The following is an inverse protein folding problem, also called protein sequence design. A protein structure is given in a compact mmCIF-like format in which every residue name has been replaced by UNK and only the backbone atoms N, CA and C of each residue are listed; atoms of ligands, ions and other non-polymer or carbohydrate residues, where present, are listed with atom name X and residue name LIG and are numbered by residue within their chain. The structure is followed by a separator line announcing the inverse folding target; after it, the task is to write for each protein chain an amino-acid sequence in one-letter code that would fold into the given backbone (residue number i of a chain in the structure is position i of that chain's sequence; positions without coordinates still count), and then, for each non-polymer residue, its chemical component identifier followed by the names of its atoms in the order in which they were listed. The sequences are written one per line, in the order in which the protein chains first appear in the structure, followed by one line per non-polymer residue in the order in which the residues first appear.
data_IF_663393194979
#
_entry.id   IF_663393194979
#
_cell.length_a   1.000
_cell.length_b   1.000
_cell.length_c   1.000
_cell.angle_alpha   90.00
_cell.angle_beta   90.00
_cell.angle_gamma   90.00
#
_symmetry.space_group_name_H-M   'P 1'
#
loop_
_entity.id
_entity.type
_entity.pdbx_description
1 polymer ?
#
# COMPACT_ATOMS: atom_id res chain seq x y z
N UNK A 1 42.60 -28.91 -14.04
CA UNK A 1 41.97 -27.48 -13.31
C UNK A 1 42.41 -27.01 -12.69
N UNK A 2 42.56 -27.93 -11.34
CA UNK A 2 43.40 -26.79 -9.95
C UNK A 2 44.97 -26.61 -10.23
N UNK A 3 45.74 -27.42 -10.64
CA UNK A 3 46.90 -26.83 -11.20
C UNK A 3 46.78 -25.47 -12.02
N UNK A 4 45.86 -24.95 -12.61
CA UNK A 4 45.57 -23.83 -13.40
C UNK A 4 45.13 -22.73 -12.71
N UNK A 5 44.07 -23.05 -11.36
CA UNK A 5 43.87 -22.26 -10.78
C UNK A 5 45.00 -21.44 -9.39
N UNK A 6 46.13 -22.32 -8.95
CA UNK A 6 47.17 -22.81 -8.45
C UNK A 6 48.37 -21.46 -8.87
N UNK A 7 48.65 -21.70 -10.07
CA UNK A 7 49.09 -20.86 -11.18
C UNK A 7 48.42 -19.41 -11.09
N UNK A 8 47.27 -19.45 -11.73
CA UNK A 8 46.73 -17.76 -11.68
C UNK A 8 46.67 -17.22 -9.88
N UNK A 9 46.33 -18.12 -8.98
CA UNK A 9 46.24 -17.73 -7.43
C UNK A 9 48.02 -17.20 -7.41
N UNK A 10 48.98 -17.88 -7.72
CA UNK A 10 49.97 -17.51 -7.51
C UNK A 10 50.55 -15.92 -8.60
N UNK A 11 50.35 -16.43 -10.03
CA UNK A 11 50.75 -15.00 -10.06
C UNK A 11 49.80 -13.68 -9.65
N UNK A 12 48.42 -13.83 -9.38
CA UNK A 12 48.05 -13.07 -8.48
C UNK A 12 48.48 -12.25 -7.26
N UNK A 13 49.14 -13.23 -6.58
CA UNK A 13 49.83 -12.58 -5.53
C UNK A 13 50.86 -12.21 -5.23
N UNK A 14 52.08 -12.60 -6.89
CA UNK A 14 52.82 -11.66 -7.27
C UNK A 14 52.38 -10.52 -7.98
N UNK A 15 51.42 -9.89 -7.83
CA UNK A 15 51.02 -8.95 -9.06
C UNK A 15 51.68 -9.02 -10.78
N UNK A 16 51.99 -10.36 -10.82
CA UNK A 16 52.53 -10.63 -12.19
C UNK A 16 51.51 -11.10 -13.15
N UNK A 17 50.13 -11.19 -12.50
CA UNK A 17 48.96 -11.32 -13.64
C UNK A 17 48.90 -10.25 -14.35
N UNK A 18 48.94 -9.73 -14.61
CA UNK A 18 49.21 -8.79 -16.08
C UNK A 18 50.33 -9.01 -17.25
N UNK A 19 50.93 -9.70 -16.51
CA UNK A 19 51.91 -9.91 -17.90
C UNK A 19 51.39 -11.67 -18.82
N UNK A 20 50.89 -12.13 -17.75
CA UNK A 20 50.14 -13.63 -18.27
C UNK A 20 49.38 -13.49 -18.86
N UNK A 21 48.29 -12.20 -18.95
CA UNK A 21 47.27 -12.17 -19.55
C UNK A 21 47.30 -11.14 -21.10
N UNK A 22 48.72 -10.96 -21.01
CA UNK A 22 48.82 -9.94 -22.03
C UNK A 22 48.68 -10.23 -23.76
N UNK A 23 47.76 -9.68 -24.88
CA UNK A 23 47.70 -10.09 -25.57
C UNK A 23 46.49 -11.48 -25.88
N UNK A 24 46.60 -12.13 -26.88
CA UNK A 24 46.03 -13.13 -27.22
C UNK A 24 46.24 -14.38 -26.15
N UNK A 25 47.34 -14.34 -24.91
CA UNK A 25 47.14 -15.51 -23.77
C UNK A 25 46.22 -14.84 -23.09
N UNK A 26 45.40 -14.27 -23.19
CA UNK A 26 44.48 -13.82 -21.68
C UNK A 26 43.23 -14.99 -22.92
N UNK A 27 42.92 -14.58 -24.20
CA UNK A 27 42.05 -15.79 -24.37
C UNK A 27 42.23 -17.19 -24.63
N UNK A 28 43.32 -18.01 -24.73
CA UNK A 28 44.23 -18.99 -24.64
C UNK A 28 44.06 -19.99 -23.02
N UNK A 29 43.90 -18.86 -22.06
CA UNK A 29 43.58 -19.04 -20.66
C UNK A 29 42.54 -19.11 -20.59
N UNK A 30 41.36 -18.36 -21.15
CA UNK A 30 39.86 -18.83 -20.53
C UNK A 30 39.32 -19.69 -21.19
N UNK A 31 40.01 -19.78 -23.12
CA UNK A 31 40.10 -21.68 -23.67
C UNK A 31 40.20 -22.57 -22.82
N UNK A 32 41.39 -22.36 -22.42
CA UNK A 32 42.14 -23.44 -21.40
C UNK A 32 41.23 -23.93 -20.36
N UNK A 33 40.42 -23.03 -19.65
CA UNK A 33 39.73 -23.37 -18.23
C UNK A 33 38.00 -24.03 -19.17
N UNK A 34 37.43 -23.71 -20.11
CA UNK A 34 36.80 -24.15 -20.79
C UNK A 34 36.43 -25.18 -21.25
N UNK A 35 38.03 -25.80 -21.71
CA UNK A 35 38.24 -26.83 -22.39
C UNK A 35 38.42 -27.92 -21.24
N UNK A 36 38.68 -27.84 -20.05
CA UNK A 36 39.32 -28.35 -19.07
C UNK A 36 38.12 -28.27 -18.03
N UNK A 37 36.99 -27.99 -18.42
CA UNK A 37 35.61 -27.84 -17.62
C UNK A 37 34.77 -29.18 -18.43
N UNK A 38 35.14 -28.52 -19.56
CA UNK A 38 33.91 -29.60 -20.24
C UNK A 38 33.24 -30.86 -19.96
N UNK A 39 34.00 -32.20 -19.66
CA UNK A 39 34.31 -34.02 -19.16
C UNK A 39 33.58 -33.49 -17.53
N UNK A 40 33.77 -32.41 -16.81
CA UNK A 40 33.24 -32.03 -15.21
C UNK A 40 31.75 -32.33 -15.34
N UNK A 41 31.66 -32.55 -13.58
CA UNK A 41 30.56 -31.87 -13.13
C UNK A 41 29.95 -30.31 -13.47
N UNK A 42 28.47 -30.35 -12.83
CA UNK A 42 28.15 -29.65 -13.00
C UNK A 42 28.63 -28.11 -12.02
N UNK A 43 29.21 -28.86 -10.53
CA UNK A 43 30.02 -27.78 -9.52
C UNK A 43 31.81 -27.65 -10.10
N UNK A 44 32.26 -28.55 -10.43
CA UNK A 44 33.13 -28.04 -11.29
C UNK A 44 33.16 -27.16 -12.15
N UNK A 45 32.24 -27.12 -13.38
CA UNK A 45 31.49 -26.10 -14.11
C UNK A 45 31.70 -24.60 -13.70
N UNK A 46 31.08 -24.75 -12.02
CA UNK A 46 30.89 -23.33 -11.54
C UNK A 46 32.10 -22.86 -10.76
N UNK A 47 32.89 -23.82 -10.71
CA UNK A 47 34.43 -23.67 -10.45
C UNK A 47 34.87 -22.82 -11.49
N UNK A 48 34.80 -23.55 -12.62
CA UNK A 48 35.49 -23.17 -13.72
C UNK A 48 34.92 -21.43 -14.25
N UNK A 49 33.18 -21.24 -13.71
CA UNK A 49 33.27 -19.88 -13.88
C UNK A 49 33.30 -18.87 -13.19
N UNK A 50 33.60 -19.37 -11.65
CA UNK A 50 34.68 -18.51 -11.15
C UNK A 50 35.63 -18.17 -11.08
N UNK A 51 36.50 -19.24 -11.57
CA UNK A 51 37.62 -18.67 -12.40
C UNK A 51 38.11 -17.72 -13.22
N UNK A 52 36.40 -18.20 -14.06
CA UNK A 52 36.66 -17.03 -15.16
C UNK A 52 36.23 -15.71 -14.75
N UNK A 53 35.14 -15.46 -13.79
CA UNK A 53 34.46 -14.37 -13.40
C UNK A 53 36.22 -13.48 -12.60
N UNK A 54 37.22 -14.18 -11.84
CA UNK A 54 38.00 -13.84 -11.61
C UNK A 54 39.24 -13.49 -12.44
N UNK A 55 39.58 -13.97 -13.61
CA UNK A 55 40.33 -13.69 -15.20
C UNK A 55 39.74 -12.39 -15.65
N UNK A 56 38.46 -11.91 -15.66
CA UNK A 56 37.60 -10.91 -15.77
C UNK A 56 38.08 -9.93 -15.18
N UNK A 57 37.59 -9.49 -13.55
CA UNK A 57 38.19 -8.84 -12.86
C UNK A 57 39.75 -8.49 -13.01
N UNK A 58 40.69 -9.04 -13.51
CA UNK A 58 41.71 -8.23 -14.07
C UNK A 58 41.97 -7.96 -14.63
N UNK A 59 40.99 -8.42 -16.28
CA UNK A 59 41.31 -8.09 -17.91
C UNK A 59 41.61 -6.42 -18.03
N UNK A 60 40.93 -5.51 -17.46
CA UNK A 60 41.09 -3.91 -17.50
C UNK A 60 40.42 -3.80 -18.68
N UNK A 61 39.21 -3.85 -18.97
CA UNK A 61 38.14 -3.34 -20.46
C UNK A 61 38.24 -4.71 -21.13
N UNK A 62 38.65 -5.70 -20.90
CA UNK A 62 38.54 -6.65 -21.96
C UNK A 62 37.40 -7.55 -20.80
N UNK A 63 37.21 -7.72 -20.00
CA UNK A 63 35.86 -8.06 -19.04
C UNK A 63 35.06 -9.14 -20.72
N UNK A 64 34.68 -8.81 -21.14
CA UNK A 64 33.65 -9.27 -22.25
C UNK A 64 34.33 -10.39 -23.06
N UNK A 65 35.94 -10.39 -23.37
CA UNK A 65 36.19 -11.39 -24.32
C UNK A 65 36.50 -12.58 -22.66
N UNK A 66 36.40 -12.65 -21.75
CA UNK A 66 36.53 -13.16 -20.56
C UNK A 66 34.66 -14.02 -20.48
N UNK A 67 34.16 -12.97 -20.62
CA UNK A 67 32.55 -13.37 -19.89
C UNK A 67 32.12 -14.56 -21.21
N UNK A 68 32.66 -14.08 -22.51
CA UNK A 68 32.09 -15.23 -23.74
C UNK A 68 32.54 -16.42 -23.64
N UNK A 69 33.31 -16.35 -22.80
CA UNK A 69 33.68 -17.81 -22.91
C UNK A 69 32.77 -18.64 -21.94
N UNK A 70 32.12 -17.86 -20.63
CA UNK A 70 31.36 -18.28 -19.59
C UNK A 70 29.99 -19.03 -20.12
N UNK A 71 30.04 -18.20 -21.21
CA UNK A 71 28.56 -19.16 -22.23
C UNK A 71 28.87 -20.10 -22.65
N UNK A 72 30.38 -20.64 -23.06
CA UNK A 72 30.66 -22.34 -23.10
C UNK A 72 30.61 -23.42 -21.90
N UNK A 73 30.62 -22.52 -20.96
CA UNK A 73 30.53 -23.68 -19.74
C UNK A 73 28.87 -24.42 -19.37
N UNK A 74 28.83 -25.65 -19.16
CA UNK A 74 28.09 -25.89 -18.86
C UNK A 74 27.45 -26.12 -17.59
N UNK A 75 26.58 -24.41 -17.31
CA UNK A 75 26.40 -24.31 -16.25
C UNK A 75 24.95 -25.25 -16.14
N UNK A 76 24.86 -25.42 -14.80
CA UNK A 76 23.33 -26.22 -14.40
C UNK A 76 22.78 -25.51 -12.77
N UNK A 77 21.72 -25.36 -12.68
CA UNK A 77 20.97 -24.97 -11.56
C UNK A 77 21.11 -25.95 -10.41
N UNK A 78 21.29 -27.16 -10.36
CA UNK A 78 21.79 -28.06 -9.49
C UNK A 78 23.42 -27.55 -8.70
N UNK A 79 24.38 -26.96 -9.40
CA UNK A 79 25.71 -26.77 -8.92
C UNK A 79 25.20 -25.38 -7.49
N UNK A 80 25.96 -25.38 -6.44
CA UNK A 80 25.83 -24.49 -4.91
C UNK A 80 26.87 -23.89 -5.18
N UNK A 81 26.76 -22.31 -5.09
CA UNK A 81 27.86 -21.42 -4.87
C UNK A 81 28.55 -21.68 -3.45
N UNK A 82 27.54 -21.91 -2.37
CA UNK A 82 28.06 -22.22 -1.23
C UNK A 82 28.92 -22.83 -0.96
N UNK A 83 29.44 -24.14 -1.70
CA UNK A 83 30.45 -25.20 -1.77
C UNK A 83 31.50 -24.90 -2.60
N UNK A 84 31.72 -23.28 -3.10
CA UNK A 84 32.72 -22.69 -3.67
C UNK A 84 33.98 -22.28 -2.13
N UNK A 85 35.43 -22.55 -2.39
CA UNK A 85 36.18 -22.83 -1.62
C UNK A 85 36.41 -21.63 -0.70
N UNK A 86 36.16 -20.26 -0.79
CA UNK A 86 36.03 -19.31 -0.52
C UNK A 86 35.25 -17.73 -0.97
N UNK A 87 34.75 -16.67 -0.63
CA UNK A 87 33.78 -15.45 -0.32
C UNK A 87 34.08 -14.90 -1.53
N UNK A 88 35.49 -14.70 -2.19
CA UNK A 88 36.02 -14.22 -3.90
C UNK A 88 35.49 -14.91 -4.45
N UNK A 89 35.57 -16.94 -4.68
CA UNK A 89 35.13 -17.54 -5.40
C UNK A 89 33.54 -17.38 -6.21
N UNK A 90 32.87 -17.21 -4.76
CA UNK A 90 31.33 -17.17 -4.42
C UNK A 90 31.11 -15.69 -5.28
N UNK A 91 32.05 -14.47 -4.87
CA UNK A 91 31.80 -13.51 -5.81
C UNK A 91 32.15 -13.20 -7.18
N UNK A 92 33.04 -13.83 -7.81
CA UNK A 92 33.41 -14.28 -9.35
C UNK A 92 32.44 -15.22 -9.58
N UNK A 93 32.08 -15.89 -9.14
CA UNK A 93 30.87 -17.31 -9.80
C UNK A 93 29.55 -16.41 -9.91
N UNK A 94 29.02 -15.61 -9.50
CA UNK A 94 27.62 -15.00 -9.26
C UNK A 94 27.89 -13.68 -10.14
N UNK A 95 29.25 -13.27 -10.50
CA UNK A 95 29.42 -12.16 -11.43
C UNK A 95 29.74 -13.27 -12.86
N UNK A 96 30.17 -14.44 -13.30
CA UNK A 96 30.24 -15.43 -14.20
C UNK A 96 28.88 -15.46 -14.56
N UNK A 97 27.60 -15.79 -13.72
CA UNK A 97 26.55 -16.41 -13.91
C UNK A 97 25.70 -15.38 -14.13
N UNK A 98 25.74 -14.16 -13.89
CA UNK A 98 25.15 -12.74 -14.71
C UNK A 98 25.14 -12.41 -15.96
N UNK A 99 26.13 -13.65 -16.61
CA UNK A 99 26.56 -13.57 -18.07
C UNK A 99 25.82 -14.52 -19.02
N UNK A 100 25.40 -15.66 -18.19
CA UNK A 100 24.59 -16.69 -18.21
C UNK A 100 22.99 -16.42 -19.46
N UNK A 101 22.53 -16.74 -20.46
CA UNK A 101 21.34 -16.31 -21.02
C UNK A 101 20.57 -17.68 -20.78
N UNK A 102 19.65 -17.82 -19.61
CA UNK A 102 18.59 -18.82 -19.29
C UNK A 102 18.12 -18.88 -18.77
N UNK A 103 16.81 -19.53 -18.96
CA UNK A 103 15.34 -18.66 -18.00
C UNK A 103 15.28 -19.40 -16.35
N UNK A 104 16.12 -20.55 -15.83
CA UNK A 104 16.32 -20.58 -14.82
C UNK A 104 17.64 -19.84 -13.83
N UNK A 105 18.54 -19.00 -14.18
CA UNK A 105 19.09 -18.25 -13.58
C UNK A 105 18.60 -17.22 -12.64
N UNK A 106 17.02 -16.69 -13.04
CA UNK A 106 16.39 -15.89 -11.84
C UNK A 106 16.32 -16.71 -10.72
N UNK A 107 15.90 -17.61 -10.76
CA UNK A 107 15.36 -18.94 -9.40
C UNK A 107 16.84 -19.05 -8.75
N UNK A 108 17.79 -19.73 -9.44
CA UNK A 108 18.95 -20.03 -9.01
C UNK A 108 19.47 -19.07 -8.33
N UNK A 109 19.75 -17.35 -8.79
CA UNK A 109 20.39 -16.75 -8.27
C UNK A 109 19.28 -16.31 -6.81
N UNK A 110 18.03 -16.11 -6.82
CA UNK A 110 17.43 -15.77 -5.53
C UNK A 110 17.89 -17.26 -4.56
N UNK A 111 17.47 -18.28 -4.79
CA UNK A 111 18.02 -19.16 -4.10
C UNK A 111 19.34 -19.62 -3.32
N UNK A 112 20.29 -19.33 -4.26
CA UNK A 112 21.56 -19.49 -4.02
C UNK A 112 22.08 -18.38 -2.60
N UNK A 113 21.67 -16.93 -3.24
CA UNK A 113 21.20 -15.66 -2.50
C UNK A 113 20.75 -16.16 -0.79
N UNK A 114 19.95 -16.75 -0.99
CA UNK A 114 19.38 -17.15 0.34
C UNK A 114 20.28 -17.97 0.94
N UNK A 115 20.49 -19.13 0.49
CA UNK A 115 21.28 -20.37 0.88
C UNK A 115 22.98 -20.23 1.14
N UNK A 116 23.19 -18.87 0.86
CA UNK A 116 25.21 -18.49 1.09
C UNK A 116 24.89 -18.56 3.05
N UNK A 117 26.01 -19.16 3.53
CA UNK A 117 26.09 -18.73 4.38
C UNK A 117 27.18 -17.58 5.39
N UNK A 118 28.50 -17.14 4.04
CA UNK A 118 28.95 -15.97 4.19
C UNK A 118 29.61 -15.32 3.10
N UNK A 119 29.12 -14.73 2.82
CA UNK A 119 29.64 -13.94 1.74
C UNK A 119 28.61 -12.67 0.75
N UNK A 120 28.57 -11.83 1.79
CA UNK A 120 27.79 -10.65 1.40
C UNK A 120 27.72 -9.49 0.03
N UNK A 121 28.99 -9.90 -0.65
CA UNK A 121 28.74 -9.47 -1.96
C UNK A 121 28.04 -10.37 -2.62
N UNK A 122 28.67 -11.65 -2.82
CA UNK A 122 27.73 -12.59 -3.54
C UNK A 122 26.47 -12.46 -3.54
N UNK A 123 26.15 -12.38 -2.26
CA UNK A 123 24.48 -12.23 -1.65
C UNK A 123 23.87 -11.46 -2.75
N UNK A 124 24.54 -10.51 -2.32
CA UNK A 124 23.71 -9.02 -3.01
C UNK A 124 24.15 -8.97 -4.80
N UNK A 125 25.33 -9.75 -5.46
CA UNK A 125 24.98 -9.67 -6.65
C UNK A 125 24.04 -10.83 -7.10
N UNK A 126 23.69 -11.36 -6.41
CA UNK A 126 23.16 -12.65 -6.94
C UNK A 126 21.27 -12.04 -6.98
N UNK A 127 21.39 -11.65 -5.80
CA UNK A 127 20.18 -10.78 -5.54
C UNK A 127 19.60 -9.66 -6.82
N UNK A 128 20.99 -9.05 -7.00
CA UNK A 128 20.73 -8.16 -8.23
C UNK A 128 20.43 -9.34 -9.68
N UNK A 129 21.11 -9.65 -9.81
CA UNK A 129 20.68 -10.37 -11.13
C UNK A 129 19.55 -11.49 -10.62
N UNK A 130 18.84 -11.64 -9.88
CA UNK A 130 17.60 -11.96 -9.88
C UNK A 130 16.89 -11.14 -10.21
N UNK A 131 16.67 -9.97 -9.50
CA UNK A 131 15.83 -9.12 -9.52
C UNK A 131 15.29 -8.02 -10.95
N UNK A 132 16.24 -7.99 -11.88
CA UNK A 132 16.84 -7.92 -12.89
C UNK A 132 16.07 -8.87 -13.68
N UNK A 133 16.07 -9.83 -13.41
CA UNK A 133 14.90 -10.89 -14.40
C UNK A 133 13.51 -11.38 -13.72
N UNK A 134 13.69 -10.83 -12.77
CA UNK A 134 12.04 -10.39 -13.06
C UNK A 134 11.03 -9.33 -13.20
N UNK A 135 9.68 -9.55 -13.39
CA UNK A 135 8.78 -7.96 -14.04
C UNK A 135 8.57 -7.48 -13.07
N UNK A 136 8.69 -7.96 -11.83
CA UNK A 136 8.33 -6.60 -10.90
C UNK A 136 9.14 -7.07 -9.46
N UNK A 137 9.26 -6.18 -8.55
CA UNK A 137 9.86 -6.12 -7.14
C UNK A 137 8.60 -7.09 -6.61
N UNK A 138 7.90 -6.98 -6.62
CA UNK A 138 6.28 -7.90 -6.04
C UNK A 138 6.66 -9.27 -6.25
N UNK A 139 7.15 -9.77 -7.34
CA UNK A 139 6.90 -11.15 -7.91
C UNK A 139 8.30 -11.63 -7.57
N UNK A 140 9.15 -11.27 -7.45
CA UNK A 140 11.01 -10.88 -7.11
C UNK A 140 10.89 -11.31 -5.09
N UNK A 141 10.18 -10.37 -4.15
CA UNK A 141 9.92 -10.82 -3.24
C UNK A 141 9.09 -11.45 -2.60
N UNK A 142 8.36 -12.11 -3.34
CA UNK A 142 7.32 -13.26 -3.30
C UNK A 142 8.43 -14.60 -3.14
N UNK A 143 9.18 -14.42 -4.65
CA UNK A 143 9.85 -15.90 -4.49
C UNK A 143 10.81 -16.05 -3.22
N UNK A 144 11.76 -14.47 -3.01
CA UNK A 144 12.43 -14.53 -1.85
C UNK A 144 11.80 -15.46 -0.58
N UNK A 145 10.66 -14.77 -0.91
CA UNK A 145 10.00 -14.73 0.87
C UNK A 145 9.52 -16.91 0.86
N UNK A 146 9.05 -17.22 -0.34
CA UNK A 146 9.17 -18.38 -0.43
C UNK A 146 10.27 -19.59 -0.41
N UNK A 147 11.46 -19.02 -0.80
CA UNK A 147 13.02 -19.64 -0.23
C UNK A 147 13.20 -19.64 1.44
N UNK A 148 12.27 -18.92 2.20
CA UNK A 148 12.88 -18.58 3.54
C UNK A 148 12.77 -20.04 4.13
N UNK A 149 12.31 -21.28 4.13
CA UNK A 149 12.26 -22.14 4.54
C UNK A 149 13.74 -22.77 4.63
N UNK A 150 14.75 -22.45 3.65
CA UNK A 150 15.84 -23.20 3.90
C UNK A 150 16.35 -22.97 5.55
N UNK A 151 15.97 -21.18 5.85
CA UNK A 151 16.86 -21.23 7.14
C UNK A 151 16.22 -22.14 8.49
N UNK A 152 14.86 -22.68 7.93
CA UNK A 152 14.48 -23.62 9.40
C UNK A 152 15.49 -24.76 9.16
N UNK A 153 16.13 -25.32 8.22
CA UNK A 153 17.22 -25.80 8.76
C UNK A 153 18.36 -25.93 9.89
N UNK A 154 18.59 -24.32 9.83
CA UNK A 154 19.38 -23.89 10.55
C UNK A 154 18.89 -23.95 12.33
N UNK A 155 19.70 -24.91 13.32
CA UNK A 155 19.02 -24.98 14.18
C UNK A 155 19.01 -23.76 15.43
N UNK A 156 20.56 -23.10 15.39
CA UNK A 156 20.70 -21.96 15.92
C UNK A 156 19.69 -20.81 15.59
N UNK A 157 18.90 -20.05 16.76
CA UNK A 157 18.27 -18.94 16.13
C UNK A 157 18.87 -18.03 15.86
N UNK A 158 19.64 -17.65 16.53
CA UNK A 158 20.67 -16.28 16.83
C UNK A 158 21.10 -16.32 15.21
N UNK A 159 21.92 -17.61 14.54
CA UNK A 159 22.49 -17.64 13.60
C UNK A 159 21.40 -17.82 12.62
N UNK A 160 20.30 -18.06 12.88
CA UNK A 160 18.98 -18.09 11.97
C UNK A 160 18.74 -16.44 11.63
N UNK A 161 18.76 -15.46 12.81
CA UNK A 161 18.55 -14.00 12.57
C UNK A 161 19.61 -13.53 11.65
N UNK A 162 20.34 -13.83 12.23
CA UNK A 162 21.94 -13.19 11.36
C UNK A 162 22.13 -13.28 9.91
N UNK A 163 21.21 -14.85 9.78
CA UNK A 163 21.31 -14.80 7.87
C UNK A 163 20.29 -14.25 7.89
N UNK A 164 18.91 -13.85 8.15
CA UNK A 164 17.77 -13.01 7.85
C UNK A 164 18.26 -11.72 7.83
N UNK A 165 18.62 -11.47 8.74
CA UNK A 165 19.34 -9.90 8.58
C UNK A 165 20.40 -9.69 7.38
N UNK A 166 21.31 -10.65 7.27
CA UNK A 166 22.42 -10.47 5.99
C UNK A 166 21.33 -10.16 4.59
N UNK A 167 20.18 -11.17 4.76
CA UNK A 167 19.14 -11.27 3.47
C UNK A 167 18.57 -9.88 3.03
N UNK A 168 18.20 -9.41 4.52
CA UNK A 168 17.33 -8.11 4.00
C UNK A 168 18.53 -6.97 4.06
N UNK A 169 19.60 -6.98 4.21
CA UNK A 169 20.70 -6.39 4.07
C UNK A 169 20.95 -5.95 3.05
N UNK A 170 21.64 -7.14 1.96
CA UNK A 170 21.55 -7.16 0.83
C UNK A 170 20.11 -6.67 -0.35
N UNK A 171 19.01 -7.40 0.18
CA UNK A 171 17.88 -6.80 -0.29
C UNK A 171 17.77 -5.52 -0.38
N UNK A 172 17.71 -5.07 0.59
CA UNK A 172 17.54 -2.95 0.59
C UNK A 172 18.68 -2.50 -0.57
N UNK A 173 19.72 -3.04 -0.31
CA UNK A 173 20.76 -2.81 -0.91
C UNK A 173 20.68 -2.42 -2.67
N UNK A 174 20.05 -3.78 -3.28
CA UNK A 174 19.59 -3.92 -4.38
C UNK A 174 18.52 -3.13 -4.63
N UNK A 175 17.70 -3.01 -3.86
CA UNK A 175 16.09 -2.23 -3.82
C UNK A 175 16.60 -0.36 -3.97
N UNK A 176 17.69 -0.30 -3.42
CA UNK A 176 18.10 1.07 -3.83
C UNK A 176 18.67 1.48 -5.20
N UNK A 177 18.89 0.68 -5.71
CA UNK A 177 20.15 0.97 -7.17
C UNK A 177 19.07 0.58 -8.01
N UNK A 178 18.21 -0.17 -7.66
CA UNK A 178 16.72 -0.29 -8.86
C UNK A 178 16.15 0.62 -8.91
N UNK A 179 15.21 0.65 -10.58
CA UNK A 179 14.90 1.72 -11.18
C UNK A 179 13.56 1.20 -12.09
N UNK A 180 13.49 -0.34 -11.71
CA UNK A 180 12.51 -1.00 -12.75
C UNK A 180 10.56 -0.82 -12.33
N UNK A 181 10.24 -2.09 -12.92
CA UNK A 181 8.53 -2.13 -12.37
C UNK A 181 8.59 -2.55 -10.61
N UNK A 182 7.89 -2.00 -9.90
CA UNK A 182 7.52 -2.47 -8.68
C UNK A 182 6.21 -3.28 -8.59
N UNK A 183 5.44 -3.76 -9.71
CA UNK A 183 3.92 -5.00 -9.49
C UNK A 183 2.90 -3.67 -8.87
N UNK A 184 2.06 -4.72 -8.38
CA UNK A 184 0.67 -3.95 -7.97
C UNK A 184 0.60 -3.48 -6.11
N UNK A 185 1.05 -4.72 -5.65
CA UNK A 185 1.30 -4.42 -3.89
C UNK A 185 3.28 -5.07 -3.75
N UNK A 186 3.91 -4.36 -3.89
CA UNK A 186 5.10 -4.33 -3.74
C UNK A 186 5.54 -4.60 -2.25
N UNK A 187 4.71 -3.49 -1.04
CA UNK A 187 5.07 -3.64 -0.12
C UNK A 187 3.88 -4.44 1.00
N UNK A 188 2.97 -5.21 0.11
CA UNK A 188 2.38 -6.55 1.41
C UNK A 188 3.22 -7.29 0.66
N UNK A 189 3.80 -7.53 -0.37
CA UNK A 189 5.04 -8.94 -0.83
C UNK A 189 6.56 -8.72 0.16
N UNK A 190 6.43 -7.68 0.42
CA UNK A 190 7.44 -6.78 1.70
C UNK A 190 7.60 -7.73 2.81
N UNK A 191 6.11 -7.22 3.46
CA UNK A 191 5.60 -7.45 4.72
C UNK A 191 5.05 -9.33 4.84
N UNK A 192 4.82 -9.61 3.62
CA UNK A 192 4.48 -11.22 3.92
C UNK A 192 6.41 -11.79 3.86
N UNK A 193 7.55 -11.34 3.07
CA UNK A 193 9.03 -11.28 2.85
C UNK A 193 9.55 -11.58 4.54
N UNK A 194 9.24 -10.23 5.13
CA UNK A 194 9.64 -9.92 6.68
C UNK A 194 9.22 -10.60 7.68
N UNK A 195 7.83 -10.93 7.25
CA UNK A 195 6.86 -12.25 8.42
C UNK A 195 7.85 -13.22 8.16
N UNK A 196 8.11 -14.22 7.22
CA UNK A 196 8.72 -15.30 6.94
C UNK A 196 9.79 -15.33 7.70
N UNK A 197 11.07 -14.76 7.38
CA UNK A 197 11.98 -14.26 7.89
C UNK A 197 12.24 -13.55 9.31
N UNK A 198 11.31 -13.42 9.58
CA UNK A 198 10.97 -13.20 11.25
C UNK A 198 11.21 -14.32 12.26
N UNK A 199 12.04 -15.06 13.05
CA UNK A 199 11.86 -15.92 14.04
C UNK A 199 10.77 -15.88 15.17
N UNK A 200 9.93 -16.24 14.98
CA UNK A 200 9.14 -16.40 16.51
C UNK A 200 9.37 -16.95 17.24
N UNK A 201 9.96 -16.56 18.48
CA UNK A 201 9.78 -17.00 19.84
C UNK A 201 11.53 -17.52 20.10
N UNK A 202 12.31 -16.51 20.67
CA UNK A 202 12.88 -16.31 22.06
C UNK A 202 13.13 -15.25 22.88
N UNK A 203 13.22 -15.57 23.77
CA UNK A 203 13.78 -14.25 25.10
C UNK A 203 14.89 -13.79 24.50
N UNK A 204 15.87 -14.44 24.01
CA UNK A 204 17.28 -14.77 24.11
C UNK A 204 17.49 -13.82 22.90
N UNK A 205 17.01 -13.22 22.29
CA UNK A 205 17.36 -13.38 20.63
C UNK A 205 18.49 -12.10 20.53
N UNK A 206 19.84 -12.29 19.61
CA UNK A 206 19.81 -10.47 19.91
C UNK A 206 19.25 -9.43 18.75
N UNK A 207 19.05 -8.88 19.93
CA UNK A 207 18.12 -7.27 19.66
C UNK A 207 18.89 -6.53 18.31
N UNK A 208 19.75 -6.46 18.28
CA UNK A 208 20.82 -5.57 17.47
C UNK A 208 20.87 -6.44 16.22
N UNK A 209 20.84 -7.47 16.07
CA UNK A 209 20.31 -8.21 14.64
C UNK A 209 19.07 -8.02 14.25
N UNK A 210 17.87 -8.34 15.35
CA UNK A 210 17.09 -8.41 15.33
C UNK A 210 15.81 -6.77 14.57
N UNK A 211 16.61 -5.26 15.06
CA UNK A 211 16.48 -4.27 15.07
C UNK A 211 17.19 -4.15 13.53
N UNK A 212 17.70 -4.08 13.02
CA UNK A 212 19.18 -3.84 11.39
C UNK A 212 17.89 -4.61 11.04
N UNK A 213 17.31 -5.79 11.10
CA UNK A 213 16.43 -6.23 9.86
C UNK A 213 15.61 -5.69 10.02
N UNK A 214 14.42 -4.93 10.83
CA UNK A 214 13.39 -4.25 11.00
C UNK A 214 13.88 -3.36 9.48
N UNK A 215 15.02 -2.45 10.53
CA UNK A 215 14.88 -1.47 9.25
C UNK A 215 15.88 -1.37 8.09
N UNK A 216 16.13 -2.08 7.58
CA UNK A 216 16.38 -2.46 6.35
C UNK A 216 15.05 -2.83 5.61
N UNK A 217 13.94 -3.71 6.32
CA UNK A 217 12.55 -3.73 6.01
C UNK A 217 11.88 -2.10 5.70
N UNK A 218 11.99 -1.60 7.05
CA UNK A 218 11.17 -0.22 7.02
C UNK A 218 12.12 0.59 5.86
N UNK A 219 13.26 0.81 6.41
CA UNK A 219 13.97 1.24 4.66
C UNK A 219 13.65 0.95 3.36
N UNK A 220 12.84 -0.08 2.75
CA UNK A 220 12.44 -0.69 1.73
C UNK A 220 11.25 -0.01 1.27
N UNK A 221 10.35 0.12 2.50
CA UNK A 221 9.19 0.52 2.32
C UNK A 221 9.44 2.59 2.04
N UNK A 222 10.17 3.21 2.77
CA UNK A 222 10.72 4.65 2.38
C UNK A 222 10.85 4.33 0.93
N UNK A 223 11.78 3.42 -0.07
CA UNK A 223 12.26 3.58 -0.99
C UNK A 223 11.52 2.87 -2.17
N UNK A 224 10.29 1.98 -2.19
CA UNK A 224 9.56 1.99 -2.44
C UNK A 224 8.43 2.81 -2.98
N UNK A 225 8.30 3.95 -1.86
CA UNK A 225 7.45 5.14 -1.69
C UNK A 225 8.22 6.50 -2.76
N UNK A 226 9.80 6.45 -2.39
CA UNK A 226 10.24 7.39 -3.61
C UNK A 226 10.32 6.90 -4.61
N UNK A 227 10.37 5.49 -5.19
CA UNK A 227 10.38 5.13 -6.74
C UNK A 227 8.79 5.21 -7.26
N UNK A 228 7.70 5.27 -6.50
CA UNK A 228 6.49 5.90 -6.35
C UNK A 228 5.43 6.16 -5.64
N UNK A 229 5.49 7.62 -5.67
CA UNK A 229 4.55 7.62 -4.85
C UNK A 229 3.24 7.33 -4.69
N UNK A 230 2.39 7.17 -5.43
CA UNK A 230 1.18 6.43 -5.19
C UNK A 230 1.29 5.72 -4.23
N UNK A 231 1.70 5.17 -3.92
CA UNK A 231 2.20 3.83 -2.93
C UNK A 231 2.15 4.44 -1.83
N UNK A 232 2.29 5.49 -1.23
CA UNK A 232 2.20 6.09 -0.11
C UNK A 232 0.96 6.12 0.39
N UNK A 233 -0.21 5.95 -0.61
CA UNK A 233 -1.33 6.60 -0.20
C UNK A 233 -2.28 5.11 -0.30
N UNK A 234 -1.00 3.87 -0.48
CA UNK A 234 -2.10 2.61 -0.21
C UNK A 234 -1.37 2.00 1.32
N UNK A 235 -2.67 1.52 2.00
CA UNK A 235 -2.53 1.16 3.16
C UNK A 235 -1.32 -0.13 2.83
N UNK A 236 -1.35 -0.83 2.08
CA UNK A 236 -0.69 -2.39 1.82
C UNK A 236 0.65 -2.00 1.43
N UNK A 237 1.26 -0.62 1.23
CA UNK A 237 2.91 -0.40 1.32
C UNK A 237 3.55 -0.46 2.79
N UNK A 238 2.68 -0.39 3.63
CA UNK A 238 3.10 0.16 5.13
C UNK A 238 2.55 -1.44 5.75
N UNK A 239 2.34 -2.66 5.23
CA UNK A 239 2.28 -3.78 5.58
C UNK A 239 3.44 -4.55 7.03
N UNK A 240 4.71 -4.66 6.30
CA UNK A 240 5.80 -5.02 7.15
C UNK A 240 5.96 -4.02 8.53
N UNK A 241 5.60 -2.56 8.72
CA UNK A 241 5.20 -2.16 10.26
C UNK A 241 4.13 -3.11 11.14
N UNK A 242 3.09 -3.69 10.50
CA UNK A 242 2.14 -4.79 10.82
C UNK A 242 3.01 -5.62 11.31
N UNK A 243 3.55 -6.48 10.29
CA UNK A 243 3.98 -7.73 10.48
C UNK A 243 5.20 -7.25 11.65
N UNK A 244 5.91 -6.69 11.49
CA UNK A 244 7.56 -6.06 12.60
C UNK A 244 6.80 -6.19 14.17
N UNK A 245 5.50 -5.61 14.06
CA UNK A 245 4.73 -5.21 15.42
C UNK A 245 4.33 -6.93 16.29
N UNK A 246 3.67 -7.17 14.83
CA UNK A 246 3.20 -8.83 15.45
C UNK A 246 4.63 -9.87 15.69
N UNK A 247 5.54 -9.60 14.64
CA UNK A 247 6.94 -10.47 15.21
C UNK A 247 7.31 -10.58 16.53
N UNK A 248 7.76 -8.83 16.52
CA UNK A 248 8.14 -8.55 18.41
C UNK A 248 6.96 -8.66 19.60
N UNK A 249 5.77 -8.50 19.15
CA UNK A 249 5.21 -8.42 20.60
C UNK A 249 5.17 -6.72 20.51
N UNK A 250 4.24 -6.59 21.73
CA UNK A 250 3.83 -5.17 21.59
C UNK A 250 5.11 -4.00 22.58
N UNK A 251 5.86 -4.68 23.67
CA UNK A 251 6.94 -4.32 24.21
C UNK A 251 8.48 -4.15 23.27
N UNK A 252 8.40 -5.29 22.90
CA UNK A 252 9.75 -5.21 21.94
C UNK A 252 9.70 -4.03 20.59
N UNK A 253 8.81 -4.36 20.46
CA UNK A 253 8.11 -3.10 19.60
C UNK A 253 8.62 -1.89 19.35
N UNK A 254 7.73 -1.71 21.30
CA UNK A 254 7.98 -0.07 21.79
C UNK A 254 9.83 0.24 21.75
N UNK A 255 10.86 -0.84 22.12
CA UNK A 255 12.10 -0.72 22.27
C UNK A 255 12.63 -0.45 20.78
N UNK A 256 12.39 -0.93 20.22
CA UNK A 256 12.39 -1.02 18.62
C UNK A 256 12.51 0.29 17.81
N UNK A 257 11.06 0.62 17.97
CA UNK A 257 10.66 2.51 17.63
C UNK A 257 11.25 3.29 18.11
N UNK A 258 12.22 3.25 19.36
CA UNK A 258 13.30 3.90 20.44
C UNK A 258 14.44 3.82 19.39
N UNK A 259 15.05 3.17 18.64
CA UNK A 259 16.00 2.76 18.44
C UNK A 259 16.72 2.68 17.23
N UNK A 260 15.23 2.34 16.51
CA UNK A 260 15.41 2.09 14.70
C UNK A 260 15.71 3.66 14.13
N UNK A 261 16.24 3.39 13.04
CA UNK A 261 16.52 4.63 12.19
C UNK A 261 15.94 5.09 11.26
N UNK A 262 15.56 4.32 10.62
CA UNK A 262 14.31 3.97 9.61
C UNK A 262 12.71 4.48 9.85
N UNK A 263 12.50 4.19 11.07
CA UNK A 263 11.14 4.63 11.48
C UNK A 263 10.55 6.11 11.47
N UNK A 264 11.76 6.84 11.71
CA UNK A 264 11.60 8.41 11.13
C UNK A 264 10.90 8.90 9.93
N UNK A 265 11.58 8.35 8.92
CA UNK A 265 10.99 8.74 7.82
C UNK A 265 9.82 8.02 7.53
N UNK A 266 9.43 6.66 7.30
CA UNK A 266 8.23 6.02 7.81
C UNK A 266 7.01 6.99 8.24
N UNK A 267 7.44 7.54 9.65
CA UNK A 267 6.50 8.29 9.75
C UNK A 267 6.07 9.32 9.59
N UNK A 268 7.13 10.02 8.84
CA UNK A 268 6.80 11.85 7.88
C UNK A 268 5.95 11.32 7.10
N UNK A 269 6.08 9.92 6.11
CA UNK A 269 5.95 9.19 5.02
C UNK A 269 4.27 9.19 5.49
N UNK A 270 4.00 8.38 6.97
CA UNK A 270 2.70 8.44 6.75
C UNK A 270 1.76 9.45 7.35
N UNK A 271 2.52 10.38 8.17
CA UNK A 271 1.94 12.35 8.45
C UNK A 271 1.53 12.80 7.09
N UNK A 272 2.60 12.76 6.12
CA UNK A 272 2.40 13.52 4.84
C UNK A 272 1.25 12.17 4.08
N UNK A 273 0.92 11.66 3.92
CA UNK A 273 0.17 10.53 3.43
C UNK A 273 -1.20 11.05 3.98
N UNK A 274 -1.42 11.28 5.51
CA UNK A 274 -2.59 11.68 6.29
C UNK A 274 -3.25 12.83 5.95
N UNK A 275 -2.02 13.88 5.78
CA UNK A 275 -2.48 15.23 5.03
C UNK A 275 -3.19 15.42 3.94
N UNK A 276 -2.12 14.46 2.89
CA UNK A 276 -2.85 14.28 1.65
C UNK A 276 -4.37 13.81 1.16
N UNK A 277 -4.32 12.77 1.99
CA UNK A 277 -5.82 12.10 2.14
C UNK A 277 -6.84 13.50 2.70
N UNK A 278 -6.74 13.95 3.95
CA UNK A 278 -7.19 14.54 4.57
C UNK A 278 -7.63 16.08 3.47
N UNK A 279 -6.80 16.33 3.03
CA UNK A 279 -7.26 17.20 1.70
C UNK A 279 -7.95 16.90 0.36
N UNK A 280 -8.19 15.70 0.51
CA UNK A 280 -8.62 14.97 -0.66
C UNK A 280 -10.26 15.13 0.24
N UNK A 281 -10.81 15.37 0.97
CA UNK A 281 -11.88 15.50 1.91
C UNK A 281 -12.20 13.68 2.51
N UNK A 282 -10.92 12.69 2.68
CA UNK A 282 -10.67 11.08 2.58
C UNK A 282 -10.67 10.97 4.49
N UNK A 283 -10.60 9.83 4.60
CA UNK A 283 -10.00 8.94 6.12
C UNK A 283 -9.83 7.51 5.45
N UNK A 284 -8.74 7.33 5.94
CA UNK A 284 -8.40 5.72 5.79
C UNK A 284 -7.82 4.97 6.95
N UNK A 285 -8.86 3.98 7.32
CA UNK A 285 -9.03 3.45 8.88
C UNK A 285 -7.51 2.31 8.60
N UNK A 286 -6.89 2.10 7.65
CA UNK A 286 -5.90 0.81 7.48
C UNK A 286 -4.71 1.68 7.61
N UNK A 287 -4.52 2.50 7.01
CA UNK A 287 -3.74 3.99 7.24
C UNK A 287 -3.35 4.35 9.24
N UNK A 288 -4.65 4.78 9.08
CA UNK A 288 -4.77 5.37 10.77
C UNK A 288 -3.94 3.91 11.85
N UNK A 289 -3.91 2.76 11.45
CA UNK A 289 -4.22 1.81 11.89
C UNK A 289 -2.26 1.65 12.49
N UNK A 290 -1.84 1.68 10.70
CA UNK A 290 -0.26 2.30 10.69
C UNK A 290 0.45 2.86 11.28
N UNK A 291 -0.14 4.27 11.12
CA UNK A 291 -0.09 5.42 12.24
C UNK A 291 0.30 4.96 13.36
N UNK A 292 -1.03 4.40 13.68
CA UNK A 292 -0.58 4.16 15.38
C UNK A 292 0.20 3.17 16.18
N UNK A 293 0.32 2.36 14.85
CA UNK A 293 1.55 1.36 15.08
C UNK A 293 3.01 1.76 14.95
N UNK A 294 3.15 2.83 14.30
CA UNK A 294 4.79 3.94 13.81
C UNK A 294 4.75 4.57 15.28
N UNK A 295 4.14 4.66 15.86
CA UNK A 295 4.36 5.46 17.45
C UNK A 295 4.21 4.73 18.50
N UNK A 296 5.00 5.18 19.65
CA UNK A 296 5.23 4.60 21.00
C UNK A 296 3.88 4.59 21.32
N UNK A 297 3.05 5.92 21.53
CA UNK A 297 1.95 5.95 22.26
C UNK A 297 1.18 6.61 21.56
N UNK A 298 -0.20 6.41 21.71
CA UNK A 298 -1.70 7.57 20.92
C UNK A 298 -1.35 9.01 21.05
N UNK A 299 -0.38 9.49 22.43
CA UNK A 299 -0.22 10.96 22.51
C UNK A 299 1.16 11.47 21.84
N UNK A 300 2.11 10.60 21.59
CA UNK A 300 3.16 11.00 20.68
C UNK A 300 2.84 11.23 18.87
N UNK A 301 1.54 10.04 18.44
CA UNK A 301 1.11 10.12 17.27
C UNK A 301 0.20 11.65 17.04
N UNK A 302 -0.68 12.07 17.92
CA UNK A 302 -1.59 12.83 18.50
C UNK A 302 -0.33 14.83 18.20
N UNK A 303 0.67 14.71 18.83
CA UNK A 303 1.04 15.76 18.85
C UNK A 303 1.72 15.98 17.89
N UNK A 304 2.78 14.52 16.69
CA UNK A 304 2.97 14.97 15.54
C UNK A 304 2.18 15.44 14.10
N UNK A 305 0.76 14.78 14.61
CA UNK A 305 0.02 14.79 13.94
C UNK A 305 -0.71 16.48 13.38
N UNK A 306 -0.97 16.82 15.23
CA UNK A 306 -1.05 18.13 15.37
C UNK A 306 -0.14 19.01 14.73
N UNK A 307 1.20 19.01 15.09
CA UNK A 307 2.06 19.71 14.22
C UNK A 307 2.54 19.54 13.40
N UNK A 308 2.07 18.70 12.42
CA UNK A 308 2.14 18.56 11.06
C UNK A 308 1.11 19.02 10.29
N UNK A 309 -0.40 19.02 10.86
CA UNK A 309 -1.24 19.54 10.32
C UNK A 309 -1.71 21.04 10.35
N UNK A 310 -1.29 22.10 10.89
CA UNK A 310 -0.90 23.46 11.39
C UNK A 310 -1.24 23.93 10.49
N UNK A 311 -0.49 24.16 9.49
CA UNK A 311 -0.72 24.49 8.81
C UNK A 311 -1.96 24.15 7.26
N UNK A 312 -2.30 23.66 7.82
CA UNK A 312 -3.28 23.16 6.69
C UNK A 312 -4.85 23.86 7.11
N UNK A 313 -5.03 25.20 6.54
CA UNK A 313 -6.32 25.55 7.11
C UNK A 313 -7.63 25.21 6.60
N UNK A 314 -7.00 24.63 4.83
CA UNK A 314 -8.15 23.82 3.82
C UNK A 314 -8.56 22.28 4.59
N UNK A 315 -8.18 22.04 5.70
CA UNK A 315 -9.03 20.52 5.78
C UNK A 315 -10.22 20.55 7.06
N UNK A 316 -11.04 20.17 6.49
CA UNK A 316 -12.09 20.45 7.52
C UNK A 316 -12.04 20.01 9.17
N UNK A 317 -12.38 20.52 10.02
CA UNK A 317 -11.64 20.24 11.73
C UNK A 317 -12.20 19.12 11.86
N UNK A 318 -13.24 18.59 12.06
CA UNK A 318 -13.60 17.43 12.20
C UNK A 318 -12.87 15.98 11.37
N UNK A 319 -12.47 16.14 10.15
CA UNK A 319 -11.29 15.22 9.49
C UNK A 319 -10.09 15.41 9.96
N UNK A 320 -9.48 16.67 9.93
CA UNK A 320 -8.52 16.91 11.10
C UNK A 320 -8.30 16.01 12.56
N UNK A 321 -9.44 16.61 13.33
CA UNK A 321 -9.80 15.79 14.43
C UNK A 321 -9.53 14.55 13.94
N UNK A 322 -10.18 13.79 13.50
CA UNK A 322 -10.16 12.34 13.18
C UNK A 322 -8.39 11.86 12.93
N UNK A 323 -7.80 12.48 11.85
CA UNK A 323 -6.43 12.28 11.77
C UNK A 323 -5.75 12.26 12.76
N UNK A 324 -5.51 13.57 13.44
CA UNK A 324 -5.29 13.71 14.15
C UNK A 324 -5.06 12.82 15.46
N UNK A 325 -6.57 12.16 16.07
CA UNK A 325 -6.62 11.03 16.87
C UNK A 325 -5.89 9.54 16.53
N UNK A 326 -5.38 9.02 15.59
CA UNK A 326 -4.86 8.24 14.93
C UNK A 326 -5.95 7.13 14.24
N UNK A 327 -7.18 8.29 13.89
CA UNK A 327 -8.82 7.62 13.22
C UNK A 327 -9.66 7.15 14.89
N UNK A 328 -8.52 7.32 15.59
CA UNK A 328 -9.41 6.88 17.53
C UNK A 328 -10.84 7.62 17.37
N UNK A 329 -12.26 7.38 17.11
CA UNK A 329 -13.66 8.22 17.91
C UNK A 329 -13.54 7.39 19.25
N UNK A 330 -13.41 9.05 20.17
CA UNK A 330 -13.63 8.45 21.39
C UNK A 330 -15.06 7.71 21.91
N UNK A 331 -14.51 6.31 22.79
CA UNK A 331 -16.09 5.80 23.88
C UNK A 331 -16.60 6.27 24.15
N UNK A 332 -16.25 7.51 24.46
CA UNK A 332 -17.03 8.46 25.47
C UNK A 332 -17.56 9.51 24.56
N UNK A 333 -17.27 9.42 23.64
CA UNK A 333 -18.03 10.25 22.12
C UNK A 333 -18.95 8.82 21.51
N UNK A 334 -19.33 7.73 22.34
CA UNK A 334 -20.66 7.48 22.74
C UNK A 334 -21.62 8.48 23.37
N UNK A 335 -21.91 9.64 22.97
CA UNK A 335 -22.88 10.09 22.69
C UNK A 335 -23.51 9.35 21.39
N UNK A 336 -24.18 9.44 21.19
CA UNK A 336 -24.90 8.96 19.44
C UNK A 336 -24.93 10.69 19.14
N UNK A 337 -23.34 10.68 18.67
CA UNK A 337 -23.09 12.06 17.61
C UNK A 337 -24.42 11.17 16.55
N UNK A 338 -25.80 11.62 16.83
CA UNK A 338 -26.70 11.87 15.44
C UNK A 338 -26.06 12.63 14.89
N UNK A 339 -25.09 12.39 13.04
CA UNK A 339 -24.84 12.72 12.13
C UNK A 339 -26.22 14.12 12.02
N UNK A 340 -26.02 15.06 12.89
CA UNK A 340 -26.13 16.61 12.51
C UNK A 340 -25.91 17.08 11.61
N UNK A 341 -25.97 16.41 10.19
CA UNK A 341 -25.63 17.72 9.03
C UNK A 341 -25.54 16.71 7.89
N UNK A 342 -26.62 16.08 7.80
CA UNK A 342 -27.66 16.35 6.49
C UNK A 342 -28.76 15.16 6.59
N UNK A 343 -28.22 13.76 7.14
CA UNK A 343 -29.41 12.61 6.72
C UNK A 343 -30.81 13.17 7.51
N UNK A 344 -30.54 13.35 8.41
CA UNK A 344 -32.05 13.40 9.35
C UNK A 344 -32.48 14.74 9.19
N UNK A 345 -32.38 15.66 9.10
CA UNK A 345 -32.85 17.60 8.67
C UNK A 345 -33.32 16.88 7.48
N UNK A 346 -32.89 16.27 6.05
CA UNK A 346 -33.26 16.09 4.77
C UNK A 346 -34.42 15.16 4.58
N UNK A 347 -34.07 14.25 5.47
CA UNK A 347 -35.42 12.71 5.64
C UNK A 347 -36.33 13.38 6.44
N UNK A 348 -36.47 14.45 7.43
CA UNK A 348 -37.64 14.69 8.48
C UNK A 348 -38.38 15.65 7.07
N UNK A 349 -37.48 16.75 6.71
CA UNK A 349 -37.61 17.56 5.22
C UNK A 349 -38.58 17.44 3.94
N UNK A 350 -37.72 16.00 3.77
CA UNK A 350 -38.43 15.22 3.10
C UNK A 350 -39.69 14.94 3.22
N UNK A 351 -40.28 14.49 4.59
CA UNK A 351 -41.10 13.57 4.71
C UNK A 351 -41.86 14.71 5.30
N UNK A 352 -41.89 16.01 5.51
CA UNK A 352 -42.96 16.93 5.35
C UNK A 352 -43.12 17.50 3.90
N UNK A 353 -42.27 17.83 3.23
CA UNK A 353 -42.61 17.99 1.74
C UNK A 353 -43.20 16.71 0.96
N UNK A 354 -43.35 15.08 1.48
CA UNK A 354 -44.13 14.50 0.94
C UNK A 354 -45.41 14.66 1.82
N UNK A 355 -45.90 14.60 2.99
CA UNK A 355 -47.38 14.82 3.30
C UNK A 355 -47.58 16.23 3.33
N UNK A 356 -46.91 17.54 2.95
CA UNK A 356 -48.19 18.61 2.61
C UNK A 356 -48.03 18.38 1.09
N UNK A 357 -47.36 17.50 -0.09
CA UNK A 357 -47.47 17.63 -1.37
C UNK A 357 -48.97 16.86 -1.42
N UNK A 358 -49.18 15.59 -0.69
CA UNK A 358 -50.56 14.89 -0.08
C UNK A 358 -51.51 15.32 0.35
N UNK A 359 -51.52 16.96 0.95
CA UNK A 359 -52.61 16.74 1.95
C UNK A 359 -53.42 17.24 1.27
N UNK A 360 -54.10 17.75 -0.05
CA UNK A 360 -55.10 18.41 -0.43
C UNK A 360 -55.83 16.75 -1.32
N UNK A 361 -55.26 16.06 -1.76
CA UNK A 361 -55.72 14.21 -2.30
C UNK A 361 -56.03 13.67 -0.84
N UNK A 362 -55.79 13.59 0.02
CA UNK A 362 -55.94 12.98 1.34
C UNK A 362 -57.75 13.69 1.46
N UNK A 363 -57.34 15.27 1.59
CA UNK A 363 -58.46 15.86 2.45
C UNK A 363 -59.76 15.74 1.38
N UNK A 364 -59.53 15.67 0.01
CA UNK A 364 -60.55 15.46 -0.73
C UNK A 364 -60.72 13.82 -0.86
N UNK A 365 -59.88 13.01 -0.34
CA UNK A 365 -60.46 11.48 0.13
C UNK A 365 -61.44 11.26 0.71
N UNK A 366 -61.19 12.35 2.09
CA UNK A 366 -62.35 11.87 3.45
C UNK A 366 -63.52 13.18 2.61
N UNK A 367 -63.31 14.47 2.19
CA UNK A 367 -64.60 15.17 1.99
C UNK A 367 -65.57 14.53 1.09
N UNK A 368 -64.43 14.26 -0.11
CA UNK A 368 -65.98 13.54 -1.25
C UNK A 368 -66.11 12.60 -1.83
N UNK A 369 -64.74 11.58 -1.67
CA UNK A 369 -64.78 9.86 -1.85
C UNK A 369 -65.17 9.17 -0.73
N UNK A 370 -65.11 9.76 0.19
CA UNK A 370 -65.36 8.60 1.69
C UNK A 370 -66.76 8.59 1.17
N UNK A 371 -67.81 9.86 1.45
CA UNK A 371 -69.25 10.35 1.60
C UNK A 371 -69.69 9.23 0.16
N UNK A 372 -69.01 9.37 -0.71
CA UNK A 372 -69.83 8.73 -1.87
C UNK A 372 -69.79 6.52 -1.83
N UNK A 373 -68.40 6.72 -0.99
CA UNK A 373 -68.45 4.80 -0.58
C UNK A 373 -69.33 4.77 0.16
N UNK A 374 -69.68 5.63 1.12
CA UNK A 374 -70.43 5.42 2.52
C UNK A 374 -72.54 4.92 1.93
N UNK A 375 -72.29 5.34 0.41
CA UNK A 375 -73.73 4.87 -0.04
C UNK A 375 -73.53 3.61 -0.58
N UNK A 376 -72.32 3.17 -1.40
CA UNK A 376 -72.18 1.85 -2.17
C UNK A 376 -71.73 0.69 -1.46
N UNK A 377 -70.43 1.29 -0.37
CA UNK A 377 -69.37 0.29 0.41
C UNK A 377 -69.22 0.70 1.91
N UNK A 378 -69.96 0.65 2.86
CA UNK A 378 -69.46 1.27 3.91
C UNK A 378 -68.26 0.74 5.01
N UNK A 379 -67.98 -0.26 3.96
CA UNK A 379 -66.80 -0.74 4.77
C UNK A 379 -65.34 -0.37 3.90
N UNK A 380 -65.34 -0.29 2.79
CA UNK A 380 -64.49 0.55 2.01
C UNK A 380 -64.47 2.22 2.40
N UNK A 381 -65.49 2.85 2.52
CA UNK A 381 -65.73 4.12 3.35
C UNK A 381 -65.26 4.23 4.57
N UNK A 382 -65.17 3.41 5.37
CA UNK A 382 -64.55 3.21 6.55
C UNK A 382 -63.03 3.38 6.62
N UNK A 383 -62.33 2.59 6.11
CA UNK A 383 -60.81 2.43 5.37
C UNK A 383 -60.54 3.64 5.09
N UNK A 384 -61.32 4.44 4.11
CA UNK A 384 -60.72 5.59 3.19
C UNK A 384 -60.80 6.77 4.42
N UNK A 385 -62.05 6.88 5.41
CA UNK A 385 -61.33 7.78 6.55
C UNK A 385 -60.35 7.42 7.18
N UNK A 386 -60.18 6.36 7.36
CA UNK A 386 -58.78 5.75 8.51
C UNK A 386 -57.99 6.45 7.45
N UNK A 387 -57.72 6.02 6.65
CA UNK A 387 -56.41 6.24 6.02
C UNK A 387 -56.31 7.92 5.90
N UNK A 388 -56.98 8.86 5.06
CA UNK A 388 -57.40 10.43 5.56
C UNK A 388 -56.76 10.98 7.16
N UNK A 389 -57.63 10.01 7.62
CA UNK A 389 -57.00 10.57 9.78
C UNK A 389 -55.88 10.35 10.36
N UNK A 390 -55.18 9.00 9.31
CA UNK A 390 -53.75 8.61 9.49
C UNK A 390 -53.38 9.30 8.88
N UNK A 391 -53.43 10.08 7.67
CA UNK A 391 -52.51 11.32 7.30
C UNK A 391 -52.22 12.09 7.81
N UNK A 392 -53.93 12.63 8.03
CA UNK A 392 -53.54 14.23 9.72
C UNK A 392 -52.62 13.64 10.51
N UNK A 393 -52.85 12.71 11.20
CA UNK A 393 -51.83 12.41 12.12
C UNK A 393 -50.04 12.37 12.00
N UNK A 394 -50.13 12.10 11.02
CA UNK A 394 -48.83 11.82 10.36
C UNK A 394 -48.10 12.97 10.12
N UNK A 395 -48.90 13.85 9.30
CA UNK A 395 -48.82 15.68 8.81
C UNK A 395 -48.55 16.38 10.35
N UNK A 396 -49.22 15.93 10.89
CA UNK A 396 -49.33 16.96 12.10
C UNK A 396 -47.71 16.14 12.96
N UNK A 397 -47.28 15.67 13.14
CA UNK A 397 -45.92 14.77 13.68
C UNK A 397 -45.19 15.32 12.65
N UNK A 398 -45.06 14.87 11.57
CA UNK A 398 -43.93 16.00 10.85
C UNK A 398 -43.86 17.10 10.44
N UNK A 399 -44.88 17.97 10.71
CA UNK A 399 -45.15 19.34 11.23
C UNK A 399 -44.13 19.57 12.40
N UNK A 400 -44.22 18.83 13.46
CA UNK A 400 -43.71 18.53 15.33
C UNK A 400 -42.42 19.06 14.91
N UNK A 401 -42.32 17.49 14.27
CA UNK A 401 -40.47 17.08 14.03
C UNK A 401 -39.85 18.20 13.26
N UNK A 402 -40.09 18.80 11.94
CA UNK A 402 -39.91 19.99 11.72
C UNK A 402 -39.52 21.05 12.59
N UNK A 403 -40.91 21.62 13.19
CA UNK A 403 -40.10 22.84 13.99
C UNK A 403 -39.72 22.89 15.11
N UNK A 404 -39.05 21.64 15.74
CA UNK A 404 -38.27 20.75 16.62
C UNK A 404 -36.79 21.32 16.34
N UNK A 405 -36.67 21.13 14.83
CA UNK A 405 -35.15 21.51 14.11
C UNK A 405 -35.19 22.41 13.41
N UNK A 406 -36.43 23.48 13.55
CA UNK A 406 -36.75 24.62 12.63
C UNK A 406 -36.38 24.92 11.03
N UNK A 407 -36.98 23.71 10.90
CA UNK A 407 -37.16 23.34 9.34
C UNK A 407 -37.90 24.21 8.37
N UNK A 408 -38.35 24.90 7.40
CA UNK A 408 -39.27 25.56 7.63
C UNK A 408 -39.06 25.22 5.38
N UNK A 409 -40.41 25.43 4.91
CA UNK A 409 -40.71 25.27 3.21
C UNK A 409 -39.82 26.47 3.02
N UNK A 410 -39.15 26.70 1.43
CA UNK A 410 -39.08 27.73 0.42
C UNK A 410 -40.36 28.25 0.14
N UNK A 411 -41.67 27.75 0.43
CA UNK A 411 -42.07 28.46 -0.77
C UNK A 411 -42.39 28.80 -1.90
N UNK A 412 -41.81 28.03 -2.89
CA UNK A 412 -41.50 28.41 -4.02
C UNK A 412 -42.00 27.30 -5.32
N UNK A 413 -43.16 26.60 -4.73
CA UNK A 413 -43.70 25.50 -5.61
C UNK A 413 -44.54 26.03 -6.73
N UNK A 414 -44.76 25.80 -7.87
CA UNK A 414 -45.07 26.75 -9.07
C UNK A 414 -44.73 27.89 -9.53
N UNK A 415 -43.84 28.92 -8.74
CA UNK A 415 -42.81 29.61 -9.56
C UNK A 415 -42.49 28.98 -10.30
N UNK A 416 -41.79 30.04 -11.16
CA UNK A 416 -40.65 30.31 -12.24
C UNK A 416 -39.97 31.27 -12.10
N UNK A 417 -38.74 31.20 -11.60
CA UNK A 417 -37.22 31.42 -11.08
C UNK A 417 -36.05 30.82 -11.96
N UNK A 418 -35.00 31.63 -11.85
CA UNK A 418 -33.49 31.79 -12.71
C UNK A 418 -33.01 30.14 -12.19
N UNK A 419 -32.73 29.33 -13.39
CA UNK A 419 -32.16 28.14 -12.95
C UNK A 419 -30.75 28.02 -12.36
N UNK A 420 -30.63 27.65 -11.18
CA UNK A 420 -28.94 27.72 -10.77
C UNK A 420 -28.61 26.58 -10.25
N UNK A 421 -28.02 25.60 -10.98
CA UNK A 421 -27.50 24.08 -10.52
C UNK A 421 -27.30 23.83 -9.15
N UNK A 422 -27.09 25.22 -8.22
CA UNK A 422 -25.80 25.01 -6.58
C UNK A 422 -27.03 24.74 -6.25
N UNK A 423 -28.51 25.65 -6.23
CA UNK A 423 -29.47 25.49 -5.22
C UNK A 423 -30.77 24.97 -5.68
N UNK A 424 -30.93 24.37 -7.27
CA UNK A 424 -31.84 23.91 -7.50
C UNK A 424 -31.44 22.09 -8.28
N UNK A 425 -32.23 21.19 -8.09
CA UNK A 425 -32.28 20.05 -8.86
C UNK A 425 -33.19 19.54 -9.86
N UNK A 426 -32.96 19.68 -11.05
CA UNK A 426 -33.50 19.16 -12.33
C UNK A 426 -33.91 18.07 -12.65
N UNK A 427 -35.53 17.63 -12.81
CA UNK A 427 -36.18 16.78 -13.28
C UNK A 427 -34.97 16.46 -15.30
N UNK A 428 -34.90 14.92 -14.36
CA UNK A 428 -33.93 14.32 -15.69
C UNK A 428 -32.97 14.67 -15.87
N UNK A 429 -32.23 15.29 -15.11
CA UNK A 429 -30.25 15.77 -14.91
C UNK A 429 -30.64 17.14 -15.82
N UNK A 430 -29.04 17.72 -16.08
CA UNK A 430 -29.00 18.78 -15.60
C UNK A 430 -29.04 18.90 -17.85
N UNK A 431 -29.87 20.09 -18.25
CA UNK A 431 -29.99 20.23 -19.69
C UNK A 431 -28.88 21.85 -19.76
N UNK A 432 -28.64 21.58 -20.56
CA UNK A 432 -27.60 22.75 -21.00
C UNK A 432 -28.37 24.07 -21.93
N UNK A 433 -28.06 25.03 -21.59
CA UNK A 433 -29.08 26.20 -22.02
C UNK A 433 -30.12 26.43 -21.25
N UNK A 434 -30.90 26.02 -20.38
CA UNK A 434 -31.73 26.56 -19.55
C UNK A 434 -31.97 27.19 -18.86
N UNK A 435 -32.37 28.75 -19.41
CA UNK A 435 -31.97 29.69 -18.18
C UNK A 435 -33.36 30.03 -16.94
N UNK A 436 -34.23 29.44 -17.16
CA UNK A 436 -35.39 29.83 -16.80
C UNK A 436 -36.55 28.25 -16.10
N UNK A 437 -37.05 27.81 -15.10
CA UNK A 437 -37.73 26.65 -14.76
C UNK A 437 -38.65 27.06 -13.77
N UNK A 438 -39.32 26.09 -14.41
CA UNK A 438 -40.89 25.88 -13.02
C UNK A 438 -40.28 25.03 -12.05
N UNK A 439 -40.90 25.09 -10.55
CA UNK A 439 -40.48 24.31 -9.30
C UNK A 439 -41.46 23.74 -9.79
N UNK A 440 -41.88 22.47 -9.06
CA UNK A 440 -42.42 21.22 -9.33
C UNK A 440 -42.55 21.07 -8.07
N UNK A 441 -41.94 20.68 -7.25
CA UNK A 441 -41.45 19.67 -5.95
C UNK A 441 -40.84 21.50 -5.32
N UNK A 442 -41.61 21.90 -4.15
CA UNK A 442 -40.92 22.58 -2.75
C UNK A 442 -39.45 22.09 -2.14
N UNK A 443 -38.57 23.48 -1.70
CA UNK A 443 -37.32 22.70 -1.34
C UNK A 443 -37.53 22.93 0.45
N UNK A 444 -36.33 22.56 1.16
CA UNK A 444 -36.47 22.79 2.36
C UNK A 444 -35.38 23.68 3.13
N UNK A 445 -35.56 24.56 3.80
CA UNK A 445 -34.21 25.38 4.35
C UNK A 445 -34.41 25.64 5.82
N UNK A 446 -33.24 25.80 6.76
CA UNK A 446 -32.87 26.07 8.28
C UNK A 446 -31.86 27.28 8.16
N UNK A 447 -32.58 27.79 9.25
CA UNK A 447 -32.38 29.42 9.85
C UNK A 447 -31.28 28.94 10.75
N UNK A 448 -29.72 29.18 10.41
CA UNK A 448 -28.44 29.20 11.21
C UNK A 448 -28.16 30.55 11.97
N UNK A 449 -28.94 31.73 12.45
CA UNK A 449 -28.63 33.03 13.18
C UNK A 449 -28.84 34.03 12.24
N UNK A 450 -29.26 34.21 11.13
CA UNK A 450 -29.42 35.00 9.89
C UNK A 450 -28.86 34.33 8.38
N UNK A 451 -28.43 33.34 8.25
CA UNK A 451 -28.11 32.66 7.55
C UNK A 451 -28.64 31.38 7.24
N UNK A 452 -29.98 31.30 6.19
CA UNK A 452 -30.84 30.45 5.35
C UNK A 452 -29.59 29.46 4.92
N UNK A 453 -29.85 28.07 5.19
CA UNK A 453 -29.36 27.14 4.38
C UNK A 453 -30.10 26.25 3.85
N UNK A 454 -30.18 25.48 2.19
CA UNK A 454 -31.38 24.94 2.11
C UNK A 454 -30.51 23.35 2.17
N UNK A 455 -31.27 22.37 2.59
CA UNK A 455 -30.99 21.24 3.08
C UNK A 455 -32.19 19.95 2.18
N UNK A 456 -33.23 20.84 1.27
CA UNK A 456 -33.64 19.44 0.69
C UNK A 456 -34.22 21.17 -1.07
N UNK A 457 -33.79 20.17 -1.58
CA UNK A 457 -33.39 21.34 -3.11
C UNK A 457 -34.56 20.96 -3.58
N UNK A 458 -35.62 22.35 -4.18
CA UNK A 458 -36.42 22.55 -5.02
C UNK A 458 -36.34 21.39 -5.92
N UNK A 459 -37.18 20.87 -6.58
CA UNK A 459 -37.25 20.04 -8.05
C UNK A 459 -37.85 21.01 -9.18
N UNK A 460 -37.23 21.23 -10.56
CA UNK A 460 -37.67 22.29 -10.94
C UNK A 460 -37.46 21.08 -12.95
N UNK A 461 -38.57 22.44 -13.17
CA UNK A 461 -38.37 21.69 -14.98
C UNK A 461 -38.08 21.98 -15.52
N UNK A 462 -37.32 22.18 -17.09
CA UNK A 462 -37.58 23.61 -17.68
C UNK A 462 -38.91 23.98 -17.70
N UNK A 463 -38.87 25.49 -17.75
CA UNK A 463 -39.97 26.16 -18.70
C UNK A 463 -40.22 26.52 -20.04
N UNK A 464 -41.04 26.10 -20.71
CA UNK A 464 -41.09 25.57 -21.81
C UNK A 464 -41.79 27.46 -22.29
N UNK A 465 -41.15 28.11 -22.51
CA UNK A 465 -41.03 29.48 -22.73
C UNK A 465 -40.45 29.62 -24.62
#
# INVERSE_FOLDING_TARGET
MQELDEVLTREMAHQKVQALIKGDSLEAIAGAIVRLAAELDSQQNLTAAAMLGRLAAVARGREKTVFDHVRLLRLSEDAHIELLPNRDYKTYAAQAVSHVDAIWVADYCAREAVGIDAADIARRELLSISLARYDSVELWLRKVSELSTVLLEIENVDSRLIRSKRIFTSLFEVLQEFHGNLGSNPGQALGLCLQRYLSSGSDKIDQSALHDLLDQALGSIVRLIEMKFSYALTASTYAAISEGRKGLGVLRWKEYLRASKSIGAVRNDLLETALVLARQNRTDREIADHMSTAFESRQQLKIAAERHFVGAGDVPPNLRQWWVSGGAVAEGDRQVEQKVGNNEDEQIGALLLEVEANSGVMDKLDRAVAPLLEISDPVLASTVRKAAKGHIAIAQVARRLARMRRLTTMDLQGSRIDYNPIEHEMLGGHVSGVRRVKVVRDGIQKDFGGRLKTFVKPWVEPDPT
#
